data_IF_103707357170
#
_entry.id   IF_103707357170
#
_cell.length_a   1.000
_cell.length_b   1.000
_cell.length_c   1.000
_cell.angle_alpha   90.00
_cell.angle_beta   90.00
_cell.angle_gamma   90.00
#
_symmetry.space_group_name_H-M   'P 1'
#
loop_
_entity.id
_entity.type
_entity.pdbx_description
1 polymer ?
#
# COMPACT_ATOMS: atom_id res chain seq x y z
N UNK A 1 17.06 -35.06 32.40
CA UNK A 1 16.02 -35.53 31.69
C UNK A 1 15.06 -34.05 31.99
N UNK A 2 14.49 -33.21 30.88
CA UNK A 2 15.06 -32.96 29.25
C UNK A 2 14.53 -31.51 29.33
N UNK A 3 14.80 -30.51 28.38
CA UNK A 3 14.65 -29.39 27.67
C UNK A 3 13.94 -29.50 26.85
N UNK A 4 12.24 -29.94 26.64
CA UNK A 4 11.48 -30.02 25.54
C UNK A 4 11.34 -28.60 25.29
N UNK A 5 12.30 -28.50 23.89
CA UNK A 5 12.08 -27.64 22.80
C UNK A 5 11.00 -27.78 23.06
N UNK A 6 9.39 -26.74 23.10
CA UNK A 6 8.35 -26.41 22.06
C UNK A 6 9.02 -25.03 21.22
N UNK A 7 8.72 -25.35 20.03
CA UNK A 7 8.84 -24.51 18.92
C UNK A 7 7.67 -23.94 19.62
N UNK A 8 7.13 -22.74 19.37
CA UNK A 8 5.76 -21.95 19.31
C UNK A 8 5.22 -22.10 18.24
N UNK A 9 4.23 -22.37 17.77
CA UNK A 9 3.61 -22.09 16.47
C UNK A 9 3.47 -20.55 16.06
N UNK A 10 3.62 -20.89 15.01
CA UNK A 10 3.57 -19.34 13.59
C UNK A 10 2.43 -18.97 13.58
N UNK A 11 1.85 -17.98 14.88
CA UNK A 11 0.75 -17.29 14.85
C UNK A 11 1.13 -16.27 15.76
N UNK A 12 1.94 -15.71 16.40
CA UNK A 12 1.72 -14.93 17.82
C UNK A 12 2.93 -14.10 17.59
N UNK A 13 2.82 -12.92 16.25
CA UNK A 13 3.87 -12.12 16.11
C UNK A 13 2.86 -10.87 15.26
N UNK A 14 1.75 -11.28 15.19
CA UNK A 14 0.95 -10.17 14.14
C UNK A 14 -0.24 -9.59 14.72
N UNK A 15 -0.18 -9.70 16.07
CA UNK A 15 -1.88 -9.03 17.07
C UNK A 15 -1.47 -8.25 18.52
N UNK A 16 0.23 -8.26 18.83
CA UNK A 16 0.18 -7.16 19.29
C UNK A 16 0.49 -5.92 19.13
N UNK A 17 -0.39 -5.33 18.67
CA UNK A 17 -0.52 -3.85 18.22
C UNK A 17 -1.54 -2.75 18.05
N UNK A 18 -3.16 -3.67 18.36
CA UNK A 18 -4.21 -3.51 18.60
C UNK A 18 -4.66 -3.13 19.70
N UNK A 19 -4.27 -1.77 19.96
CA UNK A 19 -4.51 -0.84 21.21
C UNK A 19 -4.39 0.28 21.37
N UNK A 20 -4.80 0.92 20.42
CA UNK A 20 -5.56 2.62 20.54
C UNK A 20 -6.65 2.84 19.42
N UNK A 21 -7.31 2.89 19.74
CA UNK A 21 -8.49 3.93 18.82
C UNK A 21 -7.97 5.64 18.91
N UNK A 22 -8.22 6.00 17.65
CA UNK A 22 -8.59 7.23 16.79
C UNK A 22 -7.74 8.06 16.87
N UNK A 23 -6.48 7.20 16.32
CA UNK A 23 -5.50 8.24 15.80
C UNK A 23 -5.39 7.25 14.60
N UNK A 24 -4.97 7.99 13.34
CA UNK A 24 -4.26 7.23 12.24
C UNK A 24 -3.03 7.63 11.54
N UNK A 25 -2.35 7.35 12.66
CA UNK A 25 -0.73 7.28 12.78
C UNK A 25 -0.20 6.01 12.32
N UNK A 26 -0.35 6.17 11.30
CA UNK A 26 0.50 5.27 10.47
C UNK A 26 2.22 5.36 10.24
N UNK A 27 2.37 4.30 11.34
CA UNK A 27 3.63 4.03 11.87
C UNK A 27 4.70 4.15 10.71
N UNK A 28 5.57 5.48 9.97
CA UNK A 28 6.52 5.20 8.67
C UNK A 28 7.38 3.75 9.11
N UNK A 29 6.85 2.71 7.98
CA UNK A 29 8.04 1.63 7.68
C UNK A 29 8.66 1.90 6.65
N UNK A 30 10.03 1.72 6.98
CA UNK A 30 11.07 2.14 5.79
C UNK A 30 10.85 0.90 4.61
N UNK A 31 11.22 1.53 3.12
CA UNK A 31 11.03 1.04 2.36
C UNK A 31 12.04 -0.73 2.60
N UNK A 32 13.21 -0.49 3.07
CA UNK A 32 13.80 -1.39 2.85
C UNK A 32 13.39 -2.11 4.10
N UNK A 33 12.60 -1.89 5.22
CA UNK A 33 11.98 -2.63 6.53
C UNK A 33 10.95 -2.92 5.65
N UNK A 34 9.90 -2.96 4.81
CA UNK A 34 8.89 -3.36 4.53
C UNK A 34 8.91 -5.17 4.43
N UNK A 35 8.17 -6.07 4.67
CA UNK A 35 8.75 -7.43 4.62
C UNK A 35 7.89 -7.72 2.99
N UNK A 36 9.05 -8.51 2.49
CA UNK A 36 8.64 -8.57 0.70
C UNK A 36 7.13 -9.71 1.19
N UNK A 37 6.36 -9.02 0.33
CA UNK A 37 5.01 -9.64 0.72
C UNK A 37 5.31 -11.07 -0.03
N UNK A 38 5.01 -11.77 0.69
CA UNK A 38 4.69 -13.19 0.08
C UNK A 38 3.31 -12.91 -0.66
N UNK A 39 3.30 -13.42 -2.09
CA UNK A 39 2.42 -14.20 -2.70
C UNK A 39 1.12 -14.63 -2.34
N UNK A 40 0.33 -14.66 -0.65
CA UNK A 40 -0.37 -15.32 -0.90
C UNK A 40 -1.49 -15.05 -1.71
N UNK A 41 -1.82 -15.76 -2.50
CA UNK A 41 -2.90 -15.54 -3.77
C UNK A 41 -3.93 -15.43 -3.25
N UNK A 42 -4.25 -14.87 -2.38
CA UNK A 42 -5.76 -14.34 -1.89
C UNK A 42 -6.69 -14.42 -3.10
N UNK A 43 -7.43 -14.73 -3.43
CA UNK A 43 -8.83 -15.15 -4.79
C UNK A 43 -8.73 -13.82 -4.61
N UNK A 44 -8.74 -13.22 -6.25
CA UNK A 44 -8.81 -11.74 -6.82
C UNK A 44 -10.30 -11.11 -6.54
N UNK A 45 -10.96 -11.78 -5.72
CA UNK A 45 -12.59 -11.16 -5.93
C UNK A 45 -12.57 -10.95 -4.20
N UNK A 46 -11.73 -11.36 -3.38
CA UNK A 46 -12.04 -11.10 -2.29
C UNK A 46 -11.53 -9.94 -2.01
N UNK A 47 -12.01 -9.55 -0.71
CA UNK A 47 -12.41 -8.00 -0.31
C UNK A 47 -10.57 -7.67 0.32
N UNK A 48 -9.97 -8.27 1.05
CA UNK A 48 -8.25 -8.02 1.32
C UNK A 48 -7.34 -7.89 0.05
N UNK A 49 -7.84 -8.43 -1.28
CA UNK A 49 -7.39 -8.13 -2.04
C UNK A 49 -7.55 -6.75 -2.41
N UNK A 50 -8.56 -6.28 -2.61
CA UNK A 50 -9.25 -4.80 -3.31
C UNK A 50 -8.53 -4.28 -2.56
N UNK A 51 -8.53 -3.93 -0.94
CA UNK A 51 -8.02 -2.96 0.13
C UNK A 51 -6.49 -2.67 -0.35
N UNK A 52 -6.11 -3.91 -0.59
CA UNK A 52 -4.55 -4.02 -0.69
C UNK A 52 -4.06 -2.88 -2.33
N UNK A 53 -4.94 -3.75 -3.35
CA UNK A 53 -4.52 -3.09 -4.51
C UNK A 53 -5.16 -1.31 -4.62
N UNK A 54 -5.60 -1.05 -4.16
CA UNK A 54 -6.37 0.02 -3.73
C UNK A 54 -5.47 1.37 -3.26
N UNK A 55 -4.76 0.54 -2.04
CA UNK A 55 -3.85 1.30 -1.12
C UNK A 55 -3.18 1.51 -2.48
N UNK A 56 -2.14 0.03 -2.65
CA UNK A 56 -0.78 0.55 -3.75
C UNK A 56 -1.17 1.32 -5.25
N UNK A 57 -2.63 1.47 -5.67
CA UNK A 57 -2.85 1.99 -6.44
C UNK A 57 -2.71 3.45 -6.05
N UNK A 58 -3.27 4.00 -4.84
CA UNK A 58 -3.18 5.64 -4.91
C UNK A 58 -1.90 5.75 -4.36
N UNK A 59 -0.74 5.01 -3.66
CA UNK A 59 -0.08 5.54 -3.19
C UNK A 59 1.21 5.85 -5.17
N UNK A 60 0.68 5.26 -5.77
CA UNK A 60 0.99 5.13 -7.07
C UNK A 60 0.94 6.80 -8.09
N UNK A 61 -0.52 6.93 -7.79
CA UNK A 61 -1.08 8.19 -8.75
C UNK A 61 -0.24 9.60 -7.65
N UNK A 62 -0.68 9.20 -6.79
CA UNK A 62 0.43 10.38 -5.36
C UNK A 62 2.24 10.49 -6.25
N UNK A 63 2.28 9.45 -6.08
CA UNK A 63 3.82 9.13 -6.41
C UNK A 63 3.86 10.05 -8.10
N UNK A 64 3.32 9.56 -9.08
CA UNK A 64 3.47 10.37 -10.12
C UNK A 64 3.14 11.69 -10.28
N UNK A 65 2.30 12.43 -9.78
CA UNK A 65 2.03 13.67 -9.76
C UNK A 65 2.54 14.76 -8.61
N UNK A 66 3.86 14.15 -7.64
CA UNK A 66 4.64 14.35 -7.15
C UNK A 66 6.03 14.71 -8.06
N UNK A 67 6.11 13.37 -8.89
CA UNK A 67 7.57 13.60 -10.30
C UNK A 67 6.98 14.79 -11.38
N UNK A 68 6.42 15.53 -10.95
CA UNK A 68 5.97 16.07 -12.34
C UNK A 68 6.69 17.54 -12.57
N UNK A 69 7.45 17.57 -13.85
CA UNK A 69 8.20 18.57 -14.54
C UNK A 69 7.85 19.18 -15.21
N UNK A 70 8.35 20.52 -15.74
CA UNK A 70 7.92 21.26 -16.82
C UNK A 70 8.65 19.87 -17.71
N UNK A 71 9.55 19.40 -17.65
CA UNK A 71 10.22 18.45 -19.12
C UNK A 71 9.82 17.52 -19.30
N UNK A 72 9.24 16.59 -18.07
CA UNK A 72 8.89 15.17 -17.90
C UNK A 72 7.13 15.16 -18.18
N UNK A 73 6.62 16.17 -18.43
CA UNK A 73 5.03 15.95 -18.08
C UNK A 73 4.03 15.11 -19.17
N UNK A 74 5.07 15.09 -20.50
CA UNK A 74 4.16 14.52 -21.71
C UNK A 74 4.31 12.77 -21.24
N UNK A 75 5.55 12.87 -20.52
CA UNK A 75 5.91 11.35 -20.52
C UNK A 75 4.78 10.82 -19.02
N UNK A 76 4.67 11.34 -18.15
CA UNK A 76 4.02 11.58 -16.68
C UNK A 76 2.46 11.25 -17.14
N UNK A 77 1.83 12.56 -18.27
CA UNK A 77 0.68 12.09 -18.67
C UNK A 77 0.76 10.57 -19.37
N UNK A 78 1.21 10.01 -20.13
CA UNK A 78 1.42 9.05 -21.17
C UNK A 78 1.06 7.86 -19.89
N UNK A 79 2.01 7.60 -18.83
CA UNK A 79 1.77 6.65 -17.68
C UNK A 79 0.81 7.09 -16.87
N UNK A 80 0.09 7.91 -16.77
CA UNK A 80 -0.97 8.69 -16.06
C UNK A 80 -2.10 7.90 -16.77
N UNK A 81 -2.40 8.11 -17.98
CA UNK A 81 -3.30 7.47 -19.14
C UNK A 81 -3.26 5.58 -18.86
N UNK A 82 -2.59 5.36 -19.20
CA UNK A 82 -1.91 4.15 -19.11
C UNK A 82 -2.94 3.02 -17.65
N UNK A 83 -2.89 3.98 -16.79
CA UNK A 83 -3.93 3.96 -15.29
C UNK A 83 -5.32 3.91 -15.14
N UNK A 84 -6.03 2.68 -14.53
CA UNK A 84 -7.53 3.03 -14.89
C UNK A 84 -8.38 4.11 -14.08
N UNK A 85 -7.85 5.72 -15.12
CA UNK A 85 -8.31 6.85 -13.90
C UNK A 85 -9.86 7.01 -14.04
N UNK A 86 -10.80 6.68 -14.98
CA UNK A 86 -12.21 6.31 -14.98
C UNK A 86 -12.64 5.69 -13.44
N UNK A 87 -11.93 4.84 -13.00
CA UNK A 87 -12.74 4.70 -11.40
C UNK A 87 -12.02 5.53 -10.30
N UNK A 88 -10.59 6.06 -10.69
CA UNK A 88 -9.64 7.21 -10.13
C UNK A 88 -9.92 8.67 -9.79
N UNK A 89 -10.59 9.21 -10.47
CA UNK A 89 -11.06 10.53 -11.13
C UNK A 89 -11.14 11.31 -9.47
N UNK A 90 -11.73 11.12 -9.06
CA UNK A 90 -11.73 11.42 -7.48
C UNK A 90 -10.41 11.85 -7.05
N UNK A 91 -9.53 10.41 -6.96
CA UNK A 91 -8.83 10.75 -6.21
C UNK A 91 -7.47 11.67 -6.88
N UNK A 92 -7.51 11.35 -8.15
CA UNK A 92 -6.66 12.03 -9.33
C UNK A 92 -6.76 14.03 -8.77
N UNK A 93 -8.63 14.26 -8.59
CA UNK A 93 -8.56 15.67 -7.95
C UNK A 93 -8.21 15.97 -7.27
N UNK A 94 -8.50 15.20 -6.09
CA UNK A 94 -7.81 16.02 -4.75
C UNK A 94 -5.97 15.64 -4.93
N UNK A 95 -5.43 14.75 -5.54
CA UNK A 95 -3.85 14.79 -5.11
C UNK A 95 -3.60 15.99 -6.52
N UNK A 96 -4.32 16.53 -7.60
CA UNK A 96 -3.77 17.75 -8.52
C UNK A 96 -3.94 18.72 -6.90
N UNK A 97 -5.13 19.12 -6.13
CA UNK A 97 -5.24 20.18 -5.50
C UNK A 97 -4.40 20.37 -4.25
N UNK A 98 -4.12 19.24 -4.30
CA UNK A 98 -3.18 19.13 -2.44
C UNK A 98 -1.60 19.02 -2.83
N UNK A 99 -1.44 18.42 -3.95
CA UNK A 99 -0.17 19.23 -4.49
C UNK A 99 0.39 20.53 -5.04
#
# INVERSE_FOLDING_TARGET
>A
MSKSNAVPPLSETVSTAAAAADDDHQVYIPRTKRPRKEDLFIDKASLGHQTVAWHAFKETIDDLVKQIHTSNVTIIICQLLQNNIIRFRGILANSIIEA
#
